data_IF_599314264634
#
_entry.id   IF_599314264634
#
_cell.length_a   1.000
_cell.length_b   1.000
_cell.length_c   1.000
_cell.angle_alpha   90.00
_cell.angle_beta   90.00
_cell.angle_gamma   90.00
#
_symmetry.space_group_name_H-M   'P 1'
#
loop_
_entity.id
_entity.type
_entity.pdbx_description
1 polymer ?
#
# COMPACT_ATOMS: atom_id res chain seq x y z
N UNK A 1 44.41 22.25 3.14
CA UNK A 1 43.61 21.69 2.26
C UNK A 1 43.60 20.27 2.66
N UNK A 2 44.28 19.74 3.67
CA UNK A 2 43.53 18.34 4.41
C UNK A 2 42.69 18.71 5.86
N UNK A 3 43.41 20.02 6.01
CA UNK A 3 42.76 20.18 7.68
C UNK A 3 41.59 20.61 7.56
N UNK A 4 41.05 21.61 6.78
CA UNK A 4 39.57 21.64 6.24
C UNK A 4 38.72 20.48 6.01
N UNK A 5 39.09 19.58 5.31
CA UNK A 5 38.36 18.00 5.08
C UNK A 5 38.24 17.08 6.62
N UNK A 6 39.40 17.39 7.52
CA UNK A 6 39.30 16.99 8.84
C UNK A 6 38.19 17.10 9.81
N UNK A 7 38.17 18.77 9.42
CA UNK A 7 37.36 19.86 10.19
C UNK A 7 35.67 19.41 9.65
N UNK A 8 35.45 19.25 8.58
CA UNK A 8 34.49 19.14 8.05
C UNK A 8 33.68 17.65 8.77
N UNK A 9 34.65 16.54 8.32
CA UNK A 9 34.51 15.37 8.37
C UNK A 9 34.03 15.06 10.00
N UNK A 10 34.59 15.78 11.24
CA UNK A 10 34.48 16.04 12.58
C UNK A 10 33.45 16.22 13.09
N UNK A 11 32.64 17.52 12.21
CA UNK A 11 31.74 17.87 12.31
C UNK A 11 29.99 17.21 11.62
N UNK A 12 30.31 16.68 11.09
CA UNK A 12 29.37 15.80 9.95
C UNK A 12 29.31 14.57 11.05
N UNK A 13 30.70 13.79 11.42
CA UNK A 13 30.14 12.94 12.51
C UNK A 13 29.56 13.06 13.65
N UNK A 14 30.10 14.37 14.45
CA UNK A 14 29.36 14.56 15.74
C UNK A 14 27.63 15.12 15.40
N UNK A 15 27.33 15.43 14.20
CA UNK A 15 25.54 15.60 13.90
C UNK A 15 24.94 14.20 13.35
N UNK A 16 25.89 13.74 12.94
CA UNK A 16 25.21 12.08 12.76
C UNK A 16 24.88 11.27 13.80
N UNK A 17 26.16 11.55 14.61
CA UNK A 17 25.88 10.75 15.77
C UNK A 17 24.72 11.13 17.34
N UNK A 18 24.34 12.59 16.87
CA UNK A 18 23.44 13.68 17.81
C UNK A 18 21.88 12.86 16.80
N UNK A 19 22.25 12.50 15.58
CA UNK A 19 21.01 12.26 15.05
C UNK A 19 20.77 10.60 15.29
N UNK A 20 21.80 9.81 15.44
CA UNK A 20 22.01 8.77 15.71
C UNK A 20 21.22 8.43 17.15
N UNK A 21 21.43 9.43 17.72
CA UNK A 21 21.59 9.31 19.43
C UNK A 21 19.83 9.48 19.50
N UNK A 22 19.35 10.62 18.61
CA UNK A 22 17.84 10.86 18.68
C UNK A 22 16.84 9.93 18.30
N UNK A 23 17.39 9.96 16.86
CA UNK A 23 16.83 7.99 16.43
C UNK A 23 17.00 7.07 16.74
N UNK A 24 17.63 6.61 18.15
CA UNK A 24 17.66 5.21 19.53
C UNK A 24 16.68 5.83 20.41
N UNK A 25 16.68 7.19 21.17
CA UNK A 25 15.50 7.70 22.21
C UNK A 25 14.38 7.49 21.06
N UNK A 26 13.83 8.09 20.21
CA UNK A 26 12.36 8.04 19.68
C UNK A 26 11.86 6.49 18.96
N UNK A 27 13.02 5.83 18.41
CA UNK A 27 12.81 4.22 17.57
C UNK A 27 12.67 3.61 19.43
N UNK A 28 12.94 3.69 20.47
CA UNK A 28 12.91 2.80 21.41
C UNK A 28 11.44 3.29 21.94
N UNK A 29 10.90 4.25 22.20
CA UNK A 29 9.53 4.73 22.37
C UNK A 29 8.53 4.01 21.79
N UNK A 30 8.59 4.19 20.29
CA UNK A 30 7.77 3.67 19.17
C UNK A 30 7.68 2.53 18.97
N UNK A 31 9.27 1.74 19.07
CA UNK A 31 8.85 0.19 19.32
C UNK A 31 8.03 -0.26 20.54
N UNK A 32 8.44 0.21 21.53
CA UNK A 32 7.86 -0.37 22.77
C UNK A 32 5.73 -0.21 22.34
N UNK A 33 5.76 0.88 21.96
CA UNK A 33 3.96 1.17 21.80
C UNK A 33 3.84 -0.07 20.59
N UNK A 34 4.69 -0.30 19.37
CA UNK A 34 4.57 -1.00 18.42
C UNK A 34 4.90 -2.21 18.30
N UNK A 35 5.26 -2.76 19.45
CA UNK A 35 5.68 -4.22 19.74
C UNK A 35 4.71 -4.75 20.84
N UNK A 36 4.12 -4.22 21.38
CA UNK A 36 2.88 -4.43 22.21
C UNK A 36 1.68 -4.07 21.20
N UNK A 37 1.52 -3.46 20.91
CA UNK A 37 0.23 -3.32 19.32
C UNK A 37 0.37 -4.38 18.94
N UNK A 38 1.31 -4.94 18.32
CA UNK A 38 1.70 -5.77 17.07
C UNK A 38 1.56 -7.24 17.98
N UNK A 39 2.07 -7.61 19.22
CA UNK A 39 2.09 -8.77 20.02
C UNK A 39 0.37 -9.20 20.32
N UNK A 40 -0.06 -8.19 20.69
CA UNK A 40 -1.79 -8.27 20.44
C UNK A 40 -2.26 -8.31 19.75
N UNK A 41 -1.82 -7.73 18.37
CA UNK A 41 -2.68 -8.53 16.91
C UNK A 41 -2.36 -9.52 16.86
N UNK A 42 -1.13 -9.63 16.74
CA UNK A 42 -0.94 -11.27 16.20
C UNK A 42 -2.24 -12.63 17.26
N UNK A 43 -1.70 -12.18 18.47
CA UNK A 43 -2.74 -13.04 19.85
C UNK A 43 -4.11 -13.27 18.88
N UNK A 44 -4.12 -11.77 19.37
CA UNK A 44 -6.18 -11.27 18.70
C UNK A 44 -6.12 -12.07 17.34
N UNK A 45 -5.54 -11.91 16.14
CA UNK A 45 -5.34 -12.78 15.07
C UNK A 45 -5.52 -14.58 14.72
N UNK A 46 -4.63 -14.80 15.91
CA UNK A 46 -4.35 -16.40 15.94
C UNK A 46 -5.69 -16.49 16.98
N UNK A 47 -6.34 -15.81 17.83
CA UNK A 47 -7.47 -16.47 18.36
C UNK A 47 -8.82 -16.21 17.82
N UNK A 48 -8.81 -15.39 17.16
CA UNK A 48 -9.95 -14.78 15.95
C UNK A 48 -9.87 -15.88 14.67
N UNK A 49 -8.79 -16.30 14.56
CA UNK A 49 -8.66 -17.51 13.29
C UNK A 49 -9.25 -18.94 13.86
N UNK A 50 -8.96 -18.92 14.95
CA UNK A 50 -9.15 -20.52 15.28
C UNK A 50 -10.89 -20.67 15.87
N UNK A 51 -11.37 -19.09 16.45
CA UNK A 51 -12.47 -18.90 16.27
C UNK A 51 -13.35 -19.16 15.36
N UNK A 52 -12.80 -18.55 14.00
CA UNK A 52 -13.49 -18.82 12.56
C UNK A 52 -13.39 -20.62 11.91
N UNK A 53 -12.49 -21.24 12.03
CA UNK A 53 -12.12 -22.50 12.03
C UNK A 53 -13.31 -22.92 12.56
N UNK A 54 -13.63 -23.26 13.91
CA UNK A 54 -14.44 -23.40 14.77
C UNK A 54 -15.77 -23.28 14.09
N UNK A 55 -16.52 -22.34 13.77
CA UNK A 55 -17.60 -21.78 13.13
C UNK A 55 -17.38 -22.50 11.90
N UNK A 56 -16.41 -22.60 10.86
CA UNK A 56 -16.47 -23.26 9.73
C UNK A 56 -16.96 -24.92 10.34
N UNK A 57 -16.22 -25.86 10.97
CA UNK A 57 -16.00 -26.91 11.43
C UNK A 57 -17.52 -27.54 11.76
N UNK A 58 -18.03 -26.29 12.85
CA UNK A 58 -19.48 -26.16 13.25
C UNK A 58 -20.79 -26.11 11.78
N UNK A 59 -20.18 -25.40 10.79
CA UNK A 59 -21.16 -25.31 9.61
C UNK A 59 -20.95 -26.60 9.19
N UNK A 60 -19.93 -26.96 8.68
CA UNK A 60 -20.02 -28.58 8.15
C UNK A 60 -20.59 -29.42 9.16
N UNK A 61 -20.49 -29.78 10.17
CA UNK A 61 -21.03 -30.65 10.94
C UNK A 61 -22.50 -30.60 10.79
N UNK A 62 -23.46 -29.00 11.04
CA UNK A 62 -24.32 -28.60 10.91
C UNK A 62 -25.15 -29.25 9.37
N UNK A 63 -24.23 -28.82 8.40
CA UNK A 63 -24.51 -29.13 7.11
C UNK A 63 -24.53 -31.20 7.28
N UNK A 64 -23.45 -32.09 7.84
CA UNK A 64 -23.71 -33.22 7.72
C UNK A 64 -24.69 -33.80 8.23
N UNK A 65 -25.61 -33.31 9.74
CA UNK A 65 -26.55 -33.50 9.78
C UNK A 65 -28.10 -32.83 8.95
N UNK A 66 -28.08 -32.23 8.48
CA UNK A 66 -28.87 -32.04 7.39
C UNK A 66 -29.11 -32.98 6.06
N UNK A 67 -28.00 -33.53 5.57
CA UNK A 67 -27.64 -34.03 4.41
C UNK A 67 -27.90 -35.40 5.06
N UNK A 68 -28.32 -35.99 6.43
CA UNK A 68 -28.20 -37.45 6.76
C UNK A 68 -26.57 -38.23 6.20
N UNK A 69 -25.43 -37.25 6.31
CA UNK A 69 -24.40 -38.00 6.04
C UNK A 69 -22.81 -37.54 6.73
N UNK A 70 -22.19 -38.58 7.20
CA UNK A 70 -21.19 -37.85 7.93
C UNK A 70 -19.37 -37.00 7.27
N UNK A 71 -19.72 -36.86 5.86
CA UNK A 71 -18.97 -36.29 5.33
C UNK A 71 -19.11 -35.04 5.03
N UNK A 72 -20.31 -35.15 4.14
CA UNK A 72 -20.97 -34.37 2.57
C UNK A 72 -20.79 -32.68 3.24
N UNK A 73 -21.12 -32.31 4.32
CA UNK A 73 -20.76 -30.86 4.97
C UNK A 73 -19.70 -30.04 4.94
N UNK A 74 -18.72 -31.36 5.31
CA UNK A 74 -17.29 -30.74 5.02
C UNK A 74 -16.88 -30.83 3.47
N UNK A 75 -17.02 -31.49 2.76
CA UNK A 75 -16.97 -31.30 1.36
C UNK A 75 -17.41 -30.31 0.58
N UNK A 76 -18.95 -29.86 1.22
CA UNK A 76 -19.61 -29.04 0.56
C UNK A 76 -18.96 -27.24 0.95
N UNK A 77 -18.26 -27.30 2.05
CA UNK A 77 -17.52 -26.12 2.56
C UNK A 77 -16.26 -26.19 1.89
N UNK A 78 -15.38 -26.99 1.27
CA UNK A 78 -14.27 -27.49 1.34
C UNK A 78 -14.40 -26.91 -0.45
N UNK A 79 -15.21 -27.59 -1.10
CA UNK A 79 -15.84 -27.19 -2.32
C UNK A 79 -15.99 -25.71 -2.80
N UNK A 80 -17.04 -25.36 -1.41
CA UNK A 80 -17.39 -23.41 -1.29
C UNK A 80 -15.96 -23.04 -1.68
N UNK A 81 -14.87 -23.19 -0.69
CA UNK A 81 -13.67 -22.47 -0.44
C UNK A 81 -12.62 -22.46 -1.65
N UNK A 82 -12.90 -24.45 -2.42
CA UNK A 82 -11.72 -24.29 -3.43
C UNK A 82 -12.14 -23.42 -4.80
N UNK A 83 -13.53 -23.38 -5.19
CA UNK A 83 -14.16 -22.26 -6.42
C UNK A 83 -13.85 -21.10 -5.99
N UNK A 84 -14.06 -20.44 -4.94
CA UNK A 84 -13.34 -18.88 -4.41
C UNK A 84 -12.08 -18.73 -4.60
N UNK A 85 -11.22 -19.32 -4.33
CA UNK A 85 -9.99 -20.08 -4.74
C UNK A 85 -9.81 -19.68 -6.05
N UNK A 86 -10.36 -20.74 -7.01
CA UNK A 86 -10.35 -20.78 -8.08
C UNK A 86 -10.47 -19.61 -9.06
N UNK A 87 -11.90 -19.05 -8.42
CA UNK A 87 -12.10 -17.48 -9.08
C UNK A 87 -10.68 -16.56 -9.16
N UNK A 88 -10.67 -16.32 -7.45
CA UNK A 88 -9.51 -15.34 -7.24
C UNK A 88 -8.07 -15.57 -7.92
N UNK A 89 -7.41 -16.70 -7.83
CA UNK A 89 -6.49 -16.98 -9.02
C UNK A 89 -6.71 -16.91 -10.74
N UNK A 90 -8.26 -17.19 -10.81
CA UNK A 90 -8.01 -16.52 -11.89
C UNK A 90 -8.73 -15.25 -12.40
N UNK A 91 -8.57 -14.57 -11.55
CA UNK A 91 -9.03 -13.45 -11.61
C UNK A 91 -7.66 -12.46 -11.46
N UNK A 92 -6.87 -12.94 -10.97
CA UNK A 92 -5.38 -12.28 -11.07
C UNK A 92 -4.59 -12.10 -12.17
N UNK A 93 -4.78 -12.77 -13.46
CA UNK A 93 -4.71 -12.59 -14.80
C UNK A 93 -5.37 -11.47 -15.17
N UNK A 94 -6.53 -11.67 -14.96
CA UNK A 94 -7.36 -10.20 -14.97
C UNK A 94 -7.07 -8.87 -14.54
N UNK A 95 -6.69 -9.05 -12.95
CA UNK A 95 -6.40 -8.32 -12.56
C UNK A 95 -4.78 -6.89 -13.22
N UNK A 96 -4.10 -7.73 -13.37
CA UNK A 96 -2.92 -7.28 -14.21
C UNK A 96 -2.96 -6.60 -15.42
N UNK A 97 -4.07 -7.54 -16.62
CA UNK A 97 -4.18 -6.86 -17.82
C UNK A 97 -5.22 -5.41 -17.09
N UNK A 98 -5.94 -5.66 -16.20
CA UNK A 98 -6.78 -3.67 -15.98
C UNK A 98 -5.79 -2.66 -15.33
N UNK A 99 -4.90 -3.48 -14.58
CA UNK A 99 -4.08 -1.65 -13.64
C UNK A 99 -2.78 -1.67 -14.64
N UNK A 100 -2.87 -2.38 -15.82
CA UNK A 100 -1.32 -1.79 -16.55
C UNK A 100 -2.84 -0.97 -17.55
N UNK A 101 -3.55 -1.27 -18.27
CA UNK A 101 -4.20 -0.42 -18.45
C UNK A 101 -4.64 0.63 -18.06
N UNK A 102 -5.49 0.38 -17.33
CA UNK A 102 -5.68 2.47 -16.16
C UNK A 102 -4.24 2.63 -15.57
N UNK A 103 -3.22 2.13 -15.42
CA UNK A 103 -2.24 3.12 -15.00
C UNK A 103 -1.75 3.92 -16.57
N UNK A 104 -1.67 2.84 -17.82
CA UNK A 104 -1.45 4.19 -19.33
C UNK A 104 -2.16 5.29 -19.24
N UNK A 105 -3.53 4.93 -19.16
CA UNK A 105 -4.54 5.69 -19.74
C UNK A 105 -4.42 6.82 -18.30
N UNK A 106 -4.41 6.74 -17.14
CA UNK A 106 -4.00 7.61 -15.67
C UNK A 106 -3.00 8.54 -16.30
N UNK A 107 -1.51 7.52 -16.98
CA UNK A 107 -0.63 8.72 -17.46
C UNK A 107 -0.71 9.51 -18.54
N UNK A 108 -1.04 8.94 -19.49
CA UNK A 108 -1.78 9.59 -20.74
C UNK A 108 -2.54 11.19 -20.60
N UNK A 109 -3.44 10.74 -19.79
CA UNK A 109 -4.57 11.89 -19.58
C UNK A 109 -3.81 13.17 -18.93
N UNK A 110 -2.85 12.67 -17.83
CA UNK A 110 -2.08 13.41 -17.00
C UNK A 110 -1.45 14.56 -18.13
N UNK A 111 -0.38 13.73 -18.46
CA UNK A 111 0.09 14.56 -20.20
C UNK A 111 -0.92 15.28 -20.90
N UNK A 112 -1.92 14.53 -21.16
CA UNK A 112 -2.57 15.70 -22.09
C UNK A 112 -3.12 16.98 -21.42
N UNK A 113 -3.41 16.91 -20.07
CA UNK A 113 -4.23 18.21 -19.66
C UNK A 113 -2.94 18.97 -19.42
N UNK A 114 -1.54 18.53 -18.64
CA UNK A 114 -0.99 19.44 -18.83
C UNK A 114 0.03 20.46 -19.93
N UNK A 115 -0.37 19.47 -21.09
CA UNK A 115 -0.02 20.13 -22.44
C UNK A 115 -0.99 20.76 -22.85
N UNK A 116 -2.13 20.80 -22.69
CA UNK A 116 -3.08 21.88 -22.82
C UNK A 116 -3.01 22.95 -22.05
N UNK A 117 -3.05 22.65 -20.75
CA UNK A 117 -2.84 23.98 -19.63
C UNK A 117 -1.63 25.02 -20.03
N UNK A 118 0.01 24.39 -20.31
CA UNK A 118 0.76 24.73 -20.71
C UNK A 118 0.64 25.87 -21.93
N UNK A 119 -0.05 25.24 -22.98
CA UNK A 119 -0.49 25.93 -24.33
C UNK A 119 -1.04 27.08 -23.90
N UNK A 120 -2.13 26.68 -22.45
CA UNK A 120 -3.05 27.94 -22.44
C UNK A 120 -2.19 28.87 -21.75
N UNK A 121 -1.62 28.83 -20.69
CA UNK A 121 -0.74 29.34 -20.16
C UNK A 121 0.50 30.40 -21.23
N UNK A 122 0.57 29.66 -22.17
CA UNK A 122 1.51 30.44 -23.54
C UNK A 122 0.91 31.16 -24.13
N UNK A 123 -0.38 31.16 -24.64
CA UNK A 123 -1.30 32.10 -25.46
C UNK A 123 -1.54 32.95 -24.39
N UNK A 124 -2.25 32.79 -23.21
CA UNK A 124 -2.04 33.73 -22.41
C UNK A 124 -1.07 34.85 -22.06
N UNK A 125 0.24 33.94 -21.74
CA UNK A 125 1.23 35.17 -21.86
C UNK A 125 1.77 36.07 -23.06
N UNK A 126 1.50 35.37 -24.45
CA UNK A 126 1.84 35.83 -25.70
C UNK A 126 0.60 37.35 -26.05
N UNK A 127 -0.53 37.32 -25.37
CA UNK A 127 -1.93 38.41 -25.51
C UNK A 127 -1.39 39.52 -24.64
N UNK A 128 -0.59 38.90 -23.35
CA UNK A 128 -0.45 39.71 -22.42
C UNK A 128 0.89 40.83 -22.47
N UNK A 129 2.03 39.59 -23.64
CA UNK A 129 3.53 39.87 -24.29
C UNK A 129 2.98 41.26 -25.88
N UNK A 130 2.12 41.09 -26.27
CA UNK A 130 1.74 41.89 -27.33
C UNK A 130 1.21 42.85 -27.57
N UNK A 131 0.19 42.96 -25.94
CA UNK A 131 -0.14 44.32 -25.32
C UNK A 131 1.07 45.47 -24.70
N UNK A 132 2.35 45.15 -24.65
CA UNK A 132 3.21 45.77 -24.77
C UNK A 132 4.09 46.69 -25.75
N UNK A 133 3.46 46.60 -27.31
CA UNK A 133 3.73 46.99 -28.31
C UNK A 133 4.43 48.91 -27.85
N UNK A 134 5.64 48.87 -28.15
CA UNK A 134 6.81 50.59 -27.93
C UNK A 134 5.40 51.35 -28.74
N UNK A 135 4.75 51.78 -27.88
CA UNK A 135 4.29 53.26 -27.80
C UNK A 135 3.72 53.98 -27.14
N UNK A 136 4.76 55.10 -26.40
CA UNK A 136 4.95 56.05 -25.85
C UNK A 136 6.69 56.55 -25.83
#
# INVERSE_FOLDING_TARGET
>A
MLEHLEEIRENIFRYLEARIELFTLETRSKIEEGVVVGIHGVVLALLGSMTLIFLFCLLAAYLNEVLDSRYLGFLIVAGFFLILTLVWAAAKDAMKGRIRVFAYSAIKKSQEKKAEEKAEAVKDLMEKTDGIGPNR
#
